data_IF_599052246110
#
_entry.id   IF_599052246110
#
_cell.length_a   1.000
_cell.length_b   1.000
_cell.length_c   1.000
_cell.angle_alpha   90.00
_cell.angle_beta   90.00
_cell.angle_gamma   90.00
#
_symmetry.space_group_name_H-M   'P 1'
#
loop_
_entity.id
_entity.type
_entity.pdbx_description
1 polymer ?
#
# COMPACT_ATOMS: atom_id res chain seq x y z
N UNK A 1 -19.68 1.98 -4.27
CA UNK A 1 -18.82 2.48 -4.49
C UNK A 1 -18.79 3.68 -3.11
N UNK A 2 -20.21 4.37 -3.21
CA UNK A 2 -19.81 5.46 -2.28
C UNK A 2 -20.04 4.85 -0.80
N UNK A 3 -21.00 4.21 -0.69
CA UNK A 3 -20.86 3.60 0.71
C UNK A 3 -19.89 2.54 1.28
N UNK A 4 -19.45 1.96 0.12
CA UNK A 4 -17.90 1.04 0.15
C UNK A 4 -16.81 2.04 0.75
N UNK A 5 -16.49 3.49 0.42
CA UNK A 5 -15.67 4.62 0.99
C UNK A 5 -16.16 4.80 2.18
N UNK A 6 -17.30 5.55 2.11
CA UNK A 6 -17.65 5.40 3.61
C UNK A 6 -17.18 4.40 4.80
N UNK A 7 -17.81 3.51 4.80
CA UNK A 7 -17.45 2.49 5.67
C UNK A 7 -15.77 2.19 5.81
N UNK A 8 -15.08 2.22 4.49
CA UNK A 8 -13.23 1.94 4.79
C UNK A 8 -13.10 3.11 5.64
N UNK A 9 -13.40 4.39 5.19
CA UNK A 9 -12.68 5.39 5.80
C UNK A 9 -13.32 5.56 7.49
N UNK A 10 -14.29 4.62 7.75
CA UNK A 10 -14.56 5.07 8.98
C UNK A 10 -13.93 3.63 9.73
N UNK A 11 -13.93 2.92 9.02
CA UNK A 11 -12.66 1.99 9.47
C UNK A 11 -11.53 2.00 9.93
N UNK A 12 -10.71 2.85 8.69
CA UNK A 12 -9.32 3.45 8.99
C UNK A 12 -9.23 4.57 10.36
N UNK A 13 -10.18 5.92 10.32
CA UNK A 13 -10.47 6.70 11.07
C UNK A 13 -10.63 5.94 12.86
N UNK A 14 -11.26 4.66 12.93
CA UNK A 14 -11.28 4.04 14.18
C UNK A 14 -9.58 3.46 14.53
N UNK A 15 -8.73 3.45 13.63
CA UNK A 15 -7.56 2.60 14.00
C UNK A 15 -7.56 1.32 13.05
N UNK A 16 -8.78 0.94 12.60
CA UNK A 16 -8.68 -0.54 12.00
C UNK A 16 -8.21 -0.88 10.62
N UNK A 17 -7.94 -2.20 10.43
CA UNK A 17 -7.26 -2.36 9.64
C UNK A 17 -8.28 -3.17 8.35
N UNK A 18 -7.96 -2.70 6.95
CA UNK A 18 -9.00 -2.89 5.57
C UNK A 18 -8.68 -4.26 5.39
N UNK A 19 -9.49 -4.85 4.40
CA UNK A 19 -9.27 -5.95 3.55
C UNK A 19 -10.03 -4.66 1.93
N UNK A 20 -8.93 -4.85 0.96
CA UNK A 20 -9.55 -4.12 -0.04
C UNK A 20 -9.09 -4.86 -0.96
N UNK A 21 -9.45 -4.42 -3.00
CA UNK A 21 -9.16 -4.18 -3.93
C UNK A 21 -8.21 -3.32 -4.07
N UNK A 22 -7.12 -3.74 -4.85
CA UNK A 22 -6.15 -2.76 -5.69
C UNK A 22 -6.31 -2.51 -7.17
N UNK A 23 -5.34 -1.80 -7.62
CA UNK A 23 -5.11 -1.82 -8.87
C UNK A 23 -4.15 -3.03 -9.69
N UNK A 24 -3.63 -3.52 -8.52
CA UNK A 24 -2.56 -5.03 -8.75
C UNK A 24 -3.07 -6.10 -8.18
N UNK A 25 -3.60 -6.67 -7.00
CA UNK A 25 -3.75 -7.77 -5.80
C UNK A 25 -4.66 -7.44 -4.60
N UNK A 26 -5.16 -7.99 -4.09
CA UNK A 26 -5.98 -7.96 -2.42
C UNK A 26 -4.88 -7.40 -2.13
N UNK A 27 -5.32 -6.14 -1.23
CA UNK A 27 -4.28 -5.91 -0.30
C UNK A 27 -5.14 -5.85 1.64
N UNK A 28 -3.85 -5.96 2.13
CA UNK A 28 -4.63 -5.34 3.46
C UNK A 28 -3.76 -4.07 4.11
N UNK A 29 -4.78 -3.59 4.64
CA UNK A 29 -4.45 -2.20 4.45
C UNK A 29 -4.49 -0.96 5.81
N UNK A 30 -3.88 -0.56 6.42
CA UNK A 30 -4.22 0.66 7.71
C UNK A 30 -3.63 1.84 7.59
N UNK A 31 -3.67 3.01 8.46
CA UNK A 31 -3.23 4.20 8.57
C UNK A 31 -1.41 4.07 8.54
N UNK A 32 -1.03 4.48 7.90
CA UNK A 32 0.56 4.35 7.51
C UNK A 32 0.83 5.12 8.54
N UNK A 33 0.51 6.46 9.40
CA UNK A 33 1.36 6.72 10.24
C UNK A 33 0.74 5.98 11.87
N UNK A 34 0.07 5.62 11.85
CA UNK A 34 -0.65 4.65 13.23
C UNK A 34 0.63 3.21 13.07
N UNK A 35 1.72 3.29 14.64
CA UNK A 35 2.12 2.38 14.93
C UNK A 35 1.17 1.03 15.41
N UNK A 36 0.11 1.13 16.08
CA UNK A 36 -0.96 0.44 16.65
C UNK A 36 -1.45 -0.40 15.31
N UNK A 37 -1.98 0.58 14.36
CA UNK A 37 -2.57 -0.42 13.78
C UNK A 37 -1.33 -1.18 12.33
N UNK A 38 -0.63 -0.44 12.27
CA UNK A 38 0.67 -0.68 11.65
C UNK A 38 1.14 -2.65 11.92
N UNK A 39 0.90 -2.06 13.56
CA UNK A 39 1.44 -3.75 14.08
C UNK A 39 0.55 -4.55 13.25
N UNK A 40 -0.81 -4.69 13.81
CA UNK A 40 -1.90 -5.46 13.12
C UNK A 40 -1.58 -5.61 12.14
N UNK A 41 -1.58 -5.41 10.94
CA UNK A 41 -0.88 -5.74 9.60
C UNK A 41 0.39 -7.24 9.94
N UNK A 42 1.38 -6.85 11.21
CA UNK A 42 2.28 -7.55 10.85
C UNK A 42 1.43 -9.02 11.62
N UNK A 43 0.70 -8.81 12.75
CA UNK A 43 0.04 -9.88 13.13
C UNK A 43 -0.36 -10.71 12.57
N UNK A 44 -1.32 -10.32 11.57
CA UNK A 44 -2.26 -11.02 11.04
C UNK A 44 -1.72 -11.68 9.73
N UNK A 45 -0.76 -11.14 9.09
CA UNK A 45 0.38 -11.65 8.07
C UNK A 45 0.83 -12.81 8.55
N UNK A 46 1.30 -12.70 9.76
CA UNK A 46 2.56 -13.41 10.68
C UNK A 46 3.55 -13.17 10.14
N UNK A 47 4.31 -11.68 9.88
CA UNK A 47 5.08 -11.59 9.22
C UNK A 47 6.12 -10.68 10.13
N UNK A 48 7.43 -10.91 9.87
CA UNK A 48 8.49 -10.52 10.24
C UNK A 48 8.87 -9.09 9.93
N UNK A 49 8.85 -8.49 11.35
CA UNK A 49 9.19 -6.94 11.59
C UNK A 49 9.90 -6.29 10.99
N UNK A 50 11.07 -7.01 10.74
CA UNK A 50 12.24 -6.54 9.84
C UNK A 50 11.65 -6.23 8.06
N UNK A 51 10.97 -6.47 7.91
CA UNK A 51 10.22 -6.64 6.35
C UNK A 51 9.44 -5.41 6.10
N UNK A 52 9.95 -4.18 5.57
CA UNK A 52 9.05 -3.03 5.53
C UNK A 52 7.81 -3.27 4.80
N UNK A 53 7.18 -2.41 4.75
CA UNK A 53 5.58 -2.36 3.59
C UNK A 53 5.79 -1.03 2.85
N UNK A 54 4.64 -1.60 2.00
CA UNK A 54 4.35 -0.45 1.18
C UNK A 54 2.98 0.19 1.06
N UNK A 55 3.27 2.00 1.31
CA UNK A 55 2.50 2.28 1.62
C UNK A 55 1.66 3.15 0.21
N UNK A 56 0.70 3.42 -0.06
CA UNK A 56 -0.32 4.03 -1.07
C UNK A 56 -0.52 5.24 -0.65
N UNK A 57 -0.16 6.03 -2.00
CA UNK A 57 -0.79 7.38 -1.57
C UNK A 57 -1.40 8.27 -3.21
N UNK A 58 -2.31 8.81 -2.90
CA UNK A 58 -3.29 9.44 -3.93
C UNK A 58 -2.18 10.15 -5.17
N UNK A 59 -1.63 10.98 -4.76
CA UNK A 59 -0.67 11.34 -6.04
C UNK A 59 1.01 11.52 -4.99
N UNK A 60 1.65 11.70 -6.34
CA UNK A 60 3.09 12.06 -6.09
C UNK A 60 3.21 13.20 -5.50
N UNK A 61 2.54 14.05 -5.23
CA UNK A 61 2.74 15.43 -5.15
C UNK A 61 2.57 15.29 -3.24
N UNK A 62 1.58 14.11 -2.46
CA UNK A 62 1.27 13.55 -1.17
C UNK A 62 2.91 12.89 -0.90
N UNK A 63 3.38 11.94 -1.71
CA UNK A 63 4.58 11.55 -1.29
C UNK A 63 5.69 12.60 -0.84
N UNK A 64 5.40 13.77 -1.12
CA UNK A 64 6.87 14.72 -1.03
C UNK A 64 6.64 15.14 0.47
N UNK A 65 5.05 14.87 1.09
CA UNK A 65 5.10 14.86 2.72
C UNK A 65 5.99 13.91 3.29
N UNK A 66 5.96 12.96 3.24
CA UNK A 66 6.59 11.35 3.22
C UNK A 66 7.88 10.92 3.32
N UNK A 67 8.54 11.52 2.44
CA UNK A 67 9.96 10.77 1.85
C UNK A 67 10.41 11.85 0.92
N UNK A 68 11.31 11.84 0.37
CA UNK A 68 12.23 12.64 -0.78
C UNK A 68 11.36 12.12 -2.05
N UNK A 69 11.68 13.18 -2.58
CA UNK A 69 10.89 12.84 -3.99
C UNK A 69 11.43 13.86 -4.76
N UNK A 70 12.10 14.00 -5.80
CA UNK A 70 12.59 14.67 -6.92
C UNK A 70 11.90 14.71 -8.16
N UNK A 71 11.76 15.30 -9.05
CA UNK A 71 11.77 15.42 -10.25
C UNK A 71 10.49 14.68 -10.40
N UNK A 72 9.01 14.81 -9.70
CA UNK A 72 8.08 14.05 -9.50
C UNK A 72 7.53 13.34 -11.07
N UNK A 73 7.98 14.22 -12.22
CA UNK A 73 7.60 13.17 -13.80
C UNK A 73 8.12 12.34 -13.95
N UNK A 74 9.43 11.72 -13.67
CA UNK A 74 10.03 11.36 -13.72
C UNK A 74 9.41 9.63 -13.33
N UNK A 75 8.72 10.23 -11.85
CA UNK A 75 8.02 8.60 -11.13
C UNK A 75 6.64 8.41 -11.83
N UNK A 76 6.30 9.58 -12.02
CA UNK A 76 4.70 9.47 -13.02
C UNK A 76 4.96 8.66 -14.30
N UNK A 77 5.94 8.88 -15.29
CA UNK A 77 6.43 8.58 -16.23
C UNK A 77 6.87 6.85 -16.09
N UNK A 78 7.90 7.08 -15.46
CA UNK A 78 7.81 5.49 -14.69
C UNK A 78 6.93 4.67 -14.43
N UNK A 79 5.70 5.21 -13.82
CA UNK A 79 4.45 4.01 -13.10
C UNK A 79 3.01 3.97 -14.29
N UNK A 80 3.38 4.97 -15.80
CA UNK A 80 2.46 5.08 -16.32
C UNK A 80 1.32 3.69 -17.26
N UNK A 81 2.70 2.91 -17.56
CA UNK A 81 2.42 1.64 -18.04
C UNK A 81 2.32 0.20 -17.48
N UNK A 82 3.16 0.69 -16.14
CA UNK A 82 3.37 -0.68 -15.33
C UNK A 82 2.97 -0.12 -13.88
N UNK A 83 2.03 -0.87 -13.14
CA UNK A 83 2.08 -1.00 -11.31
C UNK A 83 3.55 -0.61 -11.22
N UNK A 84 4.12 0.25 -10.05
CA UNK A 84 5.22 0.51 -9.92
C UNK A 84 5.36 1.25 -8.83
N UNK A 85 6.16 0.44 -7.79
CA UNK A 85 6.43 1.06 -6.04
C UNK A 85 7.91 1.91 -6.45
N UNK A 86 7.97 3.09 -5.42
CA UNK A 86 9.22 3.39 -5.53
C UNK A 86 9.72 3.38 -4.11
N UNK A 87 11.30 3.15 -3.64
CA UNK A 87 11.81 2.84 -2.79
C UNK A 87 13.07 4.49 -2.63
N UNK A 88 11.69 5.13 -1.40
CA UNK A 88 12.41 6.57 -1.49
C UNK A 88 13.30 6.25 0.11
N UNK A 89 14.26 7.69 0.35
CA UNK A 89 14.82 7.93 1.41
C UNK A 89 14.11 9.20 2.42
N UNK A 90 14.75 9.58 3.62
CA UNK A 90 14.38 10.04 4.20
C UNK A 90 12.69 10.43 4.95
N UNK A 91 12.43 9.24 5.28
CA UNK A 91 10.87 8.84 5.75
C UNK A 91 10.71 9.84 6.98
N UNK A 92 9.44 10.52 6.76
CA UNK A 92 8.99 11.58 8.11
C UNK A 92 7.31 10.77 8.64
N UNK A 93 7.06 11.15 9.17
CA UNK A 93 5.40 11.54 9.43
C UNK A 93 4.84 10.26 9.20
N UNK A 94 5.50 8.93 9.38
CA UNK A 94 5.01 7.76 9.17
C UNK A 94 5.60 6.92 10.61
N UNK A 95 4.88 5.99 10.58
CA UNK A 95 5.12 4.58 11.58
C UNK A 95 6.48 4.25 11.50
N UNK A 96 7.23 3.87 12.16
CA UNK A 96 8.38 3.07 12.00
C UNK A 96 8.34 1.31 11.33
N UNK A 97 7.43 1.26 12.14
CA UNK A 97 6.64 -0.28 11.41
C UNK A 97 6.91 -0.51 9.83
N UNK A 98 6.59 0.66 9.25
CA UNK A 98 6.74 0.58 7.47
C UNK A 98 8.09 0.81 6.93
N UNK A 99 8.70 1.28 7.64
CA UNK A 99 10.28 1.02 6.82
C UNK A 99 10.97 -0.11 6.43
N UNK A 100 11.46 -0.12 5.36
CA UNK A 100 12.12 -1.23 5.44
C UNK A 100 13.78 -0.95 5.49
N UNK A 101 15.11 -1.31 4.94
CA UNK A 101 16.49 -1.67 5.72
C UNK A 101 16.92 -0.16 5.45
N UNK A 102 17.49 0.45 5.72
CA UNK A 102 18.61 1.58 5.50
C UNK A 102 17.51 2.43 5.31
N UNK A 103 16.22 2.51 6.87
CA UNK A 103 15.31 3.55 6.85
C UNK A 103 14.82 4.17 6.01
N UNK A 104 14.74 3.07 5.01
CA UNK A 104 13.69 3.69 3.91
C UNK A 104 12.65 3.20 3.82
N UNK A 105 11.66 3.85 3.13
CA UNK A 105 10.13 3.51 2.92
C UNK A 105 9.70 3.33 1.15
N UNK A 106 8.68 2.45 1.34
CA UNK A 106 7.95 2.17 -0.18
C UNK A 106 7.09 2.92 -0.42
N UNK A 107 6.65 3.88 -1.65
CA UNK A 107 5.46 4.50 -2.34
C UNK A 107 4.80 3.73 -3.53
N UNK A 108 3.60 3.98 -3.53
CA UNK A 108 3.30 3.49 -4.99
C UNK A 108 1.78 4.51 -4.70
N UNK A 109 1.42 5.19 -5.99
CA UNK A 109 0.39 5.85 -6.28
C UNK A 109 -0.86 4.86 -7.39
N UNK A 110 -1.69 4.28 -6.95
CA UNK A 110 -2.50 3.26 -7.39
C UNK A 110 -3.31 3.74 -8.63
N UNK A 111 -2.86 3.29 -9.84
CA UNK A 111 -4.35 3.27 -10.62
C UNK A 111 -5.47 2.61 -10.46
N UNK A 112 -5.96 3.12 -9.56
CA UNK A 112 -7.30 2.66 -8.69
C UNK A 112 -8.29 3.47 -8.52
N UNK A 113 -9.17 4.10 -8.68
CA UNK A 113 -10.41 5.45 -8.33
C UNK A 113 -10.17 4.72 -6.72
N UNK A 114 -10.85 3.99 -6.79
CA UNK A 114 -11.34 3.41 -5.53
C UNK A 114 -10.54 3.74 -4.28
N UNK A 115 -8.97 3.54 -4.70
CA UNK A 115 -7.80 3.44 -3.37
C UNK A 115 -7.68 4.92 -3.91
N UNK A 116 -7.40 5.85 -5.12
CA UNK A 116 -7.34 7.40 -4.85
C UNK A 116 -8.05 7.92 -4.06
N UNK A 117 -9.57 7.78 -4.21
CA UNK A 117 -10.51 8.74 -3.35
C UNK A 117 -10.73 7.95 -2.10
N UNK A 118 -10.28 6.83 -1.61
CA UNK A 118 -9.85 6.37 0.01
C UNK A 118 -9.13 7.43 0.52
N UNK A 119 -7.86 7.18 -0.06
CA UNK A 119 -6.67 8.31 0.58
C UNK A 119 -7.35 9.30 0.50
N UNK A 120 -7.71 10.37 -0.65
CA UNK A 120 -7.95 11.46 -0.70
C UNK A 120 -8.75 11.78 0.56
N UNK A 121 -10.22 11.13 0.66
CA UNK A 121 -10.88 11.71 2.21
C UNK A 121 -10.34 10.83 3.10
N UNK A 122 -9.42 10.49 3.38
CA UNK A 122 -8.62 9.55 4.90
C UNK A 122 -7.53 10.53 5.15
N UNK A 123 -6.73 11.51 3.86
CA UNK A 123 -5.89 12.70 4.10
C UNK A 123 -4.40 12.27 4.32
N UNK A 124 -4.10 10.95 4.15
CA UNK A 124 -2.65 10.82 4.38
C UNK A 124 -2.47 9.35 3.81
N UNK A 125 -1.19 8.20 3.86
CA UNK A 125 -1.14 7.44 3.13
C UNK A 125 -1.92 6.10 4.09
N UNK A 126 -1.95 4.73 2.95
CA UNK A 126 -2.32 3.72 3.78
C UNK A 126 -1.03 2.88 3.61
N UNK A 127 -0.87 1.95 4.34
CA UNK A 127 -0.11 0.66 4.25
C UNK A 127 -1.05 -0.20 3.37
N UNK A 128 -0.55 -1.05 2.48
CA UNK A 128 -0.90 -1.99 1.57
C UNK A 128 -0.09 -3.06 1.50
N UNK A 129 -0.26 -4.05 1.48
CA UNK A 129 0.07 -5.34 1.81
C UNK A 129 -0.65 -6.52 1.31
N UNK A 130 0.24 -7.39 0.84
CA UNK A 130 -0.96 -8.17 -0.49
C UNK A 130 -1.77 -9.36 0.82
N UNK A 131 -2.76 -9.71 0.61
CA UNK A 131 -4.11 -10.40 1.61
C UNK A 131 -3.61 -11.19 1.40
N UNK A 132 -1.92 -12.32 1.73
CA UNK A 132 -1.84 -13.19 2.56
C UNK A 132 -1.32 -13.51 3.16
N UNK A 133 -0.79 -14.58 4.35
CA UNK A 133 0.06 -14.98 4.98
C UNK A 133 1.45 -14.74 4.38
N UNK A 134 2.58 -14.67 5.98
CA UNK A 134 3.79 -14.76 4.92
C UNK A 134 4.35 -15.76 4.44
N UNK A 135 4.76 -16.15 3.63
CA UNK A 135 5.39 -17.09 2.54
C UNK A 135 4.37 -17.96 2.10
N UNK A 136 2.78 -17.27 1.87
CA UNK A 136 1.62 -18.30 1.94
C UNK A 136 1.42 -17.86 -0.19
N UNK A 137 1.40 -18.03 -0.98
CA UNK A 137 1.24 -18.09 -2.41
C UNK A 137 -0.06 -16.52 -2.20
N UNK A 138 0.25 -15.75 -3.06
CA UNK A 138 -0.75 -14.41 -3.22
C UNK A 138 -2.08 -14.56 -4.24
N UNK A 139 -3.19 -14.18 -3.25
CA UNK A 139 -4.15 -14.62 -3.81
C UNK A 139 -4.82 -13.78 -5.01
N UNK A 140 -5.24 -14.76 -6.11
CA UNK A 140 -5.35 -14.27 -7.37
C UNK A 140 -7.45 -14.04 -7.49
N UNK A 141 -8.02 -13.72 -6.37
CA UNK A 141 -9.42 -13.78 -6.47
C UNK A 141 -9.61 -13.49 -4.74
N UNK A 142 -10.75 -12.80 -4.60
CA UNK A 142 -11.21 -13.07 -3.15
C UNK A 142 -11.17 -14.46 -2.38
N UNK A 143 -11.82 -15.35 -2.42
CA UNK A 143 -12.10 -16.35 -2.52
C UNK A 143 -10.50 -16.78 -2.21
N UNK A 144 -9.59 -16.73 -2.77
CA UNK A 144 -8.27 -17.42 -2.67
C UNK A 144 -8.12 -16.72 -1.47
N UNK A 145 -8.58 -15.69 -0.62
CA UNK A 145 -7.86 -14.79 0.18
C UNK A 145 -8.21 -16.22 1.75
N UNK A 146 -7.05 -16.14 2.28
CA UNK A 146 -7.48 -17.61 3.69
C UNK A 146 -8.49 -16.83 4.86
N UNK A 147 -9.23 -17.73 5.31
CA UNK A 147 -10.51 -17.15 6.21
C UNK A 147 -9.27 -16.89 7.50
N UNK A 148 -8.63 -17.19 8.06
CA UNK A 148 -7.90 -16.31 8.81
C UNK A 148 -7.54 -15.13 8.70
N UNK A 149 -7.15 -14.45 7.30
CA UNK A 149 -7.33 -12.93 7.38
C UNK A 149 -8.64 -12.16 6.95
N UNK A 150 -9.87 -13.18 6.24
CA UNK A 150 -10.80 -12.62 6.33
C UNK A 150 -11.44 -12.39 8.34
N UNK A 151 -11.24 -12.96 9.10
CA UNK A 151 -11.93 -12.90 10.03
C UNK A 151 -10.79 -12.04 11.10
N UNK A 152 -9.64 -11.92 10.69
CA UNK A 152 -8.70 -10.84 11.63
C UNK A 152 -8.86 -9.45 11.24
N UNK A 153 -9.70 -9.25 9.80
CA UNK A 153 -9.23 -7.25 9.36
C UNK A 153 -10.64 -7.00 10.17
N UNK A 154 -10.77 -5.69 10.15
CA UNK A 154 -11.34 -4.95 10.81
C UNK A 154 -12.83 -4.54 9.98
N UNK A 155 -12.41 -4.68 8.48
CA UNK A 155 -13.98 -3.98 7.36
C UNK A 155 -12.73 -4.45 6.26
N UNK A 156 -13.89 -5.43 5.34
CA UNK A 156 -13.72 -6.10 4.36
C UNK A 156 -14.78 -5.26 3.28
N UNK A 157 -13.82 -4.43 2.12
CA UNK A 157 -14.51 -3.57 1.08
C UNK A 157 -15.04 -4.87 0.35
N UNK A 158 -16.31 -4.46 -0.16
CA UNK A 158 -17.74 -5.22 -0.81
C UNK A 158 -17.31 -4.58 -2.66
N UNK A 159 -16.86 -4.53 -3.43
CA UNK A 159 -17.08 -3.69 -4.68
C UNK A 159 -18.00 -5.01 -6.07
N UNK A 160 -18.71 -4.22 -6.27
CA UNK A 160 -19.67 -5.46 -6.66
C UNK A 160 -19.46 -5.72 -8.59
N UNK A 161 -18.25 -4.59 -8.92
CA UNK A 161 -17.40 -4.95 -10.25
C UNK A 161 -15.91 -4.29 -9.98
N UNK A 162 -15.06 -5.08 -9.34
CA UNK A 162 -13.86 -5.22 -9.41
C UNK A 162 -12.81 -6.36 -10.47
N UNK A 163 -12.20 -5.96 -11.22
CA UNK A 163 -11.25 -6.75 -12.22
C UNK A 163 -10.07 -7.86 -11.58
N UNK A 164 -10.32 -8.56 -11.21
CA UNK A 164 -9.20 -8.88 -10.57
C UNK A 164 -7.43 -8.86 -11.42
N UNK A 165 -7.07 -8.38 -10.71
CA UNK A 165 -5.27 -7.87 -11.11
C UNK A 165 -4.30 -9.02 -10.78
N UNK A 166 -4.06 -9.49 -11.03
CA UNK A 166 -3.04 -11.30 -10.90
C UNK A 166 -1.49 -10.61 -10.94
N UNK A 167 -0.97 -9.42 -11.20
CA UNK A 167 0.46 -9.19 -10.61
C UNK A 167 0.59 -7.88 -9.98
N UNK A 168 1.72 -8.48 -9.19
CA UNK A 168 1.97 -7.52 -8.32
C UNK A 168 2.95 -6.43 -8.97
N UNK A 169 3.09 -5.22 -8.07
CA UNK A 169 4.06 -3.85 -8.81
C UNK A 169 5.36 -4.23 -8.88
N UNK A 170 5.88 -3.88 -9.86
CA UNK A 170 7.59 -3.88 -10.40
C UNK A 170 7.59 -3.11 -8.62
N UNK A 171 9.63 -2.67 -8.31
CA UNK A 171 9.78 -2.32 -7.50
C UNK A 171 11.57 -1.82 -7.95
N UNK A 172 11.18 -0.04 -8.12
CA UNK A 172 12.06 0.59 -8.67
C UNK A 172 13.05 1.28 -7.35
N UNK A 173 14.62 1.57 -7.33
CA UNK A 173 14.90 2.85 -6.49
C UNK A 173 15.65 3.43 -7.15
N UNK A 174 15.21 4.74 -7.32
CA UNK A 174 16.02 5.86 -7.70
C UNK A 174 17.59 5.60 -7.33
N UNK A 175 18.42 6.11 -8.57
CA UNK A 175 19.72 6.05 -8.16
C UNK A 175 19.99 7.53 -8.45
N UNK A 176 20.93 8.35 -7.70
CA UNK A 176 21.34 9.60 -7.44
C UNK A 176 22.29 10.25 -7.94
N UNK A 177 22.86 9.18 -8.51
CA UNK A 177 24.35 9.35 -9.09
C UNK A 177 24.34 9.77 -11.02
N UNK A 178 23.10 8.87 -11.52
CA UNK A 178 23.21 8.90 -12.93
C UNK A 178 21.65 9.16 -13.20
N UNK A 179 20.46 9.33 -12.26
CA UNK A 179 19.22 9.53 -12.28
C UNK A 179 18.59 8.93 -12.91
N UNK A 180 18.84 6.87 -13.04
CA UNK A 180 18.20 5.98 -13.12
C UNK A 180 17.58 5.71 -12.30
N UNK A 181 16.24 4.46 -12.61
CA UNK A 181 15.86 3.66 -11.67
C UNK A 181 16.17 2.03 -11.74
N UNK A 182 17.08 1.39 -11.09
CA UNK A 182 17.28 0.12 -10.13
C UNK A 182 15.90 -0.50 -9.82
N UNK A 183 15.61 -2.17 -11.21
CA UNK A 183 14.63 -2.54 -10.71
C UNK A 183 15.06 -3.61 -9.97
N UNK A 184 14.45 -3.85 -8.55
CA UNK A 184 14.70 -4.55 -7.33
C UNK A 184 13.88 -5.69 -7.55
N UNK A 185 12.14 -5.76 -8.26
CA UNK A 185 11.49 -6.84 -9.11
C UNK A 185 10.94 -6.21 -10.02
#
# INVERSE_FOLDING_TARGET
>A
MKNELKNALKALESGETILYPTDTIWGIGCDAMSDNATKKIFEIKRRDYSKGLICLASSFEMVQDYADINEIERYKNASNETPTTFILENPRNISNYVLGKNNSIAFRVPNNNFCIRLIEAFGRPLVSSSANLSGSLIPQNYDDISHDIKKNVGYIVKLKKFKDCKVSSRILKFNSNDGSFNQLR
#
